data_IF_152768367216
#
_entry.id   IF_152768367216
#
_cell.length_a   1.000
_cell.length_b   1.000
_cell.length_c   1.000
_cell.angle_alpha   90.00
_cell.angle_beta   90.00
_cell.angle_gamma   90.00
#
_symmetry.space_group_name_H-M   'P 1'
#
loop_
_entity.id
_entity.type
_entity.pdbx_description
1 polymer ?
#
# COMPACT_ATOMS: atom_id res chain seq x y z
N UNK A 1 -15.57 -1.38 -28.00
CA UNK A 1 -14.46 -0.88 -27.64
C UNK A 1 -13.27 -2.13 -26.63
N UNK A 2 -13.89 -2.95 -25.97
CA UNK A 2 -13.48 -3.78 -25.18
C UNK A 2 -13.46 -4.90 -26.21
N UNK A 3 -12.58 -5.20 -27.23
CA UNK A 3 -12.06 -6.77 -27.97
C UNK A 3 -11.29 -7.53 -27.42
N UNK A 4 -12.28 -8.86 -26.81
CA UNK A 4 -11.07 -9.53 -26.92
C UNK A 4 -10.49 -10.42 -25.89
N UNK A 5 -10.47 -9.65 -24.24
CA UNK A 5 -9.32 -9.66 -23.92
C UNK A 5 -8.92 -10.77 -22.33
N UNK A 6 -10.61 -10.91 -22.16
CA UNK A 6 -10.77 -12.17 -21.30
C UNK A 6 -10.42 -13.19 -22.37
N UNK A 7 -10.98 -13.16 -23.07
CA UNK A 7 -10.98 -14.48 -24.60
C UNK A 7 -9.08 -14.83 -24.69
N UNK A 8 -8.63 -13.95 -24.53
CA UNK A 8 -7.10 -13.54 -24.95
C UNK A 8 -6.07 -14.24 -24.11
N UNK A 9 -6.87 -13.93 -22.39
CA UNK A 9 -5.82 -14.16 -21.64
C UNK A 9 -6.20 -15.92 -21.45
N UNK A 10 -7.51 -16.37 -21.66
CA UNK A 10 -7.94 -17.72 -21.16
C UNK A 10 -7.11 -18.56 -22.95
N UNK A 11 -7.24 -18.16 -23.63
CA UNK A 11 -6.80 -18.92 -24.87
C UNK A 11 -4.81 -18.69 -24.38
N UNK A 12 -4.01 -17.54 -24.17
CA UNK A 12 -2.91 -17.86 -23.31
C UNK A 12 -2.33 -18.77 -22.80
N UNK A 13 -3.67 -18.62 -21.20
CA UNK A 13 -3.33 -19.82 -20.58
C UNK A 13 -3.30 -21.16 -21.24
N UNK A 14 -4.28 -21.07 -22.11
CA UNK A 14 -4.44 -22.35 -22.37
C UNK A 14 -3.27 -23.13 -23.59
N UNK A 15 -2.50 -21.78 -24.09
CA UNK A 15 -1.51 -21.94 -25.44
C UNK A 15 -0.45 -23.24 -24.65
N UNK A 16 0.24 -23.75 -25.65
CA UNK A 16 1.66 -23.98 -25.50
C UNK A 16 2.60 -23.26 -25.08
N UNK A 17 2.66 -21.84 -25.24
CA UNK A 17 3.53 -20.96 -24.44
C UNK A 17 3.17 -20.64 -22.86
N UNK A 18 2.06 -21.02 -22.39
CA UNK A 18 1.90 -20.84 -20.94
C UNK A 18 3.23 -21.13 -20.38
N UNK A 19 3.87 -20.59 -20.03
CA UNK A 19 4.53 -20.67 -18.88
C UNK A 19 3.91 -21.27 -17.40
N UNK A 20 3.70 -22.16 -17.40
CA UNK A 20 2.98 -22.41 -15.53
C UNK A 20 3.97 -21.48 -14.78
N UNK A 21 3.78 -20.63 -14.13
CA UNK A 21 4.34 -20.38 -12.82
C UNK A 21 4.52 -20.93 -11.86
N UNK A 22 5.83 -21.19 -11.67
CA UNK A 22 6.35 -22.00 -10.72
C UNK A 22 5.91 -21.63 -8.76
N UNK A 23 5.37 -22.64 -8.25
CA UNK A 23 4.65 -22.14 -6.95
C UNK A 23 5.14 -21.15 -5.94
N UNK A 24 6.51 -20.51 -6.76
CA UNK A 24 6.89 -19.38 -5.96
C UNK A 24 5.98 -17.96 -6.41
N UNK A 25 5.19 -17.91 -7.65
CA UNK A 25 4.82 -16.84 -8.29
C UNK A 25 3.30 -16.38 -7.16
N UNK A 26 2.93 -17.66 -6.84
CA UNK A 26 1.47 -17.40 -5.78
C UNK A 26 1.91 -16.84 -4.74
N UNK A 27 3.54 -17.15 -3.88
CA UNK A 27 3.76 -16.38 -2.61
C UNK A 27 3.62 -14.97 -2.98
N UNK A 28 4.46 -14.65 -3.93
CA UNK A 28 4.76 -13.30 -4.29
C UNK A 28 3.62 -12.49 -4.50
N UNK A 29 2.80 -13.56 -5.00
CA UNK A 29 1.38 -12.58 -5.25
C UNK A 29 0.63 -12.24 -3.88
N UNK A 30 0.49 -13.63 -2.75
CA UNK A 30 0.23 -13.41 -1.46
C UNK A 30 1.14 -11.83 -0.94
N UNK A 31 2.32 -12.13 -0.82
CA UNK A 31 2.97 -10.81 -0.10
C UNK A 31 2.45 -9.80 -0.70
N UNK A 32 2.57 -9.53 -1.98
CA UNK A 32 2.23 -8.30 -2.93
C UNK A 32 0.82 -7.71 -2.08
N UNK A 33 -0.27 -8.66 -1.83
CA UNK A 33 -1.55 -8.15 -1.64
C UNK A 33 -1.23 -7.75 0.11
N UNK A 34 -0.73 -8.41 1.07
CA UNK A 34 -0.28 -8.27 2.26
C UNK A 34 0.10 -7.02 2.29
N UNK A 35 1.16 -6.31 1.54
CA UNK A 35 1.64 -5.30 1.36
C UNK A 35 0.71 -3.80 1.30
N UNK A 36 -0.52 -4.48 0.31
CA UNK A 36 -0.89 -3.16 -0.77
C UNK A 36 -2.46 -3.44 0.48
N UNK A 37 -2.68 -4.32 1.16
CA UNK A 37 -3.73 -4.05 2.39
C UNK A 37 -3.51 -4.02 4.04
N UNK A 38 -2.04 -3.39 3.46
CA UNK A 38 -1.45 -2.70 4.82
C UNK A 38 -1.97 -1.31 4.93
N UNK A 39 -1.85 -1.09 6.44
CA UNK A 39 -2.24 0.22 6.50
C UNK A 39 -3.65 0.62 7.68
N UNK A 40 -4.33 -0.32 7.57
CA UNK A 40 -5.55 -0.45 8.75
C UNK A 40 -5.09 -0.49 10.33
N UNK A 41 -3.90 -0.41 10.19
CA UNK A 41 -3.19 -0.15 11.82
C UNK A 41 -2.98 0.68 12.14
N UNK A 42 -3.08 1.90 10.97
CA UNK A 42 -2.93 3.22 10.97
C UNK A 42 -4.44 3.75 12.03
N UNK A 43 -5.53 3.36 11.59
CA UNK A 43 -6.85 3.73 11.81
C UNK A 43 -6.75 3.26 13.37
N UNK A 44 -5.95 1.95 13.82
CA UNK A 44 -6.02 1.75 15.69
C UNK A 44 -4.72 2.76 16.55
N UNK A 45 -4.36 3.47 15.82
CA UNK A 45 -3.40 4.64 16.68
C UNK A 45 -4.42 6.22 16.49
N UNK A 46 -5.54 6.40 16.07
CA UNK A 46 -6.68 7.37 15.99
C UNK A 46 -7.62 6.79 16.78
N UNK A 47 -7.53 5.62 17.60
CA UNK A 47 -8.61 4.78 18.65
C UNK A 47 -8.74 5.59 19.04
N UNK A 48 -8.07 6.72 20.13
CA UNK A 48 -8.28 7.73 21.17
C UNK A 48 -8.96 8.82 21.11
N UNK A 49 -9.47 9.12 19.81
CA UNK A 49 -9.78 10.51 19.33
C UNK A 49 -11.33 10.12 18.61
N UNK A 50 -11.38 9.03 18.61
CA UNK A 50 -12.73 8.84 17.80
C UNK A 50 -13.92 8.39 19.22
N UNK A 51 -14.93 9.32 18.76
CA UNK A 51 -15.86 9.06 19.31
C UNK A 51 -16.27 7.74 19.31
N UNK A 52 -17.00 7.05 20.43
CA UNK A 52 -17.58 5.62 20.39
C UNK A 52 -16.52 4.70 19.91
N UNK A 53 -15.63 4.70 20.16
CA UNK A 53 -14.35 4.17 19.59
C UNK A 53 -14.75 2.54 19.28
N UNK A 54 -15.19 2.05 20.65
CA UNK A 54 -15.41 0.72 20.75
C UNK A 54 -16.40 0.42 19.40
N UNK A 55 -16.85 1.07 19.39
CA UNK A 55 -18.44 0.53 18.36
C UNK A 55 -17.97 1.05 16.80
N UNK A 56 -17.20 2.21 16.80
CA UNK A 56 -17.17 3.07 15.55
C UNK A 56 -15.79 2.27 14.71
N UNK A 57 -14.84 2.24 15.40
CA UNK A 57 -13.89 1.18 14.95
C UNK A 57 -13.97 0.49 14.06
N UNK A 58 -14.08 -1.21 14.87
CA UNK A 58 -14.25 -2.02 14.19
C UNK A 58 -15.27 -2.19 12.91
N UNK A 59 -16.37 -1.21 12.87
CA UNK A 59 -17.24 -0.82 11.67
C UNK A 59 -16.60 -0.57 10.65
N UNK A 60 -15.97 0.75 11.15
CA UNK A 60 -14.94 1.24 9.98
C UNK A 60 -14.12 0.50 9.64
N UNK A 61 -13.55 -0.70 9.69
CA UNK A 61 -12.57 -1.47 9.36
C UNK A 61 -12.75 -2.64 8.77
N UNK A 62 -14.45 -3.15 9.18
CA UNK A 62 -14.57 -3.92 8.18
C UNK A 62 -16.04 -3.39 6.86
N UNK A 63 -15.81 -2.12 6.70
CA UNK A 63 -16.56 -1.67 5.95
C UNK A 63 -15.41 -0.86 4.78
N UNK A 64 -14.14 -0.44 5.40
CA UNK A 64 -12.99 0.08 5.03
C UNK A 64 -12.83 -0.71 3.78
N UNK A 65 -12.61 -2.51 4.47
CA UNK A 65 -11.77 -3.33 4.36
C UNK A 65 -12.53 -4.03 2.63
N UNK A 66 -13.88 -4.25 3.52
CA UNK A 66 -14.78 -4.36 1.95
C UNK A 66 -14.64 -3.55 0.91
N UNK A 67 -14.91 -2.06 0.87
CA UNK A 67 -14.77 -0.93 -0.08
C UNK A 67 -13.55 -1.15 -0.73
N UNK A 68 -12.05 -1.89 -0.04
CA UNK A 68 -10.67 -1.59 -0.27
C UNK A 68 -10.78 -2.96 -1.96
N UNK A 69 -11.40 -4.49 -0.60
CA UNK A 69 -11.54 -5.55 -1.64
C UNK A 69 -12.16 -5.53 -2.95
N UNK A 70 -13.26 -4.84 -3.07
CA UNK A 70 -13.89 -4.72 -4.07
C UNK A 70 -13.01 -3.18 -5.34
N UNK A 71 -12.75 -2.21 -4.61
CA UNK A 71 -11.66 -1.20 -5.24
C UNK A 71 -10.84 -2.29 -6.47
N UNK A 72 -10.11 -2.80 -5.09
CA UNK A 72 -8.82 -3.42 -6.14
C UNK A 72 -9.30 -4.84 -6.77
N UNK A 73 -10.27 -5.15 -6.69
CA UNK A 73 -10.61 -6.90 -7.33
C UNK A 73 -10.87 -6.06 -8.67
N UNK A 74 -11.72 -4.15 -9.05
CA UNK A 74 -12.27 -3.79 -10.07
C UNK A 74 -10.60 -3.29 -10.82
N UNK A 75 -10.01 -2.86 -9.99
CA UNK A 75 -8.15 -2.20 -10.38
C UNK A 75 -7.58 -3.21 -11.16
N UNK A 76 -7.52 -4.50 -10.32
CA UNK A 76 -7.00 -5.72 -11.23
C UNK A 76 -7.59 -6.32 -12.31
N UNK A 77 -8.78 -6.08 -12.08
CA UNK A 77 -9.23 -6.80 -13.53
C UNK A 77 -9.29 -6.13 -14.66
N UNK A 78 -9.75 -4.17 -14.44
CA UNK A 78 -9.27 -3.19 -15.39
C UNK A 78 -8.01 -3.20 -16.14
N UNK A 79 -7.32 -3.69 -14.89
CA UNK A 79 -5.53 -3.50 -15.01
C UNK A 79 -5.50 -4.82 -16.62
N UNK A 80 -5.72 -6.25 -16.21
CA UNK A 80 -5.88 -7.32 -17.45
C UNK A 80 -6.55 -6.99 -18.43
N UNK A 81 -7.63 -5.99 -18.61
CA UNK A 81 -8.36 -5.82 -19.79
C UNK A 81 -7.74 -5.00 -20.60
N UNK A 82 -6.69 -4.09 -20.20
CA UNK A 82 -6.22 -2.77 -21.03
C UNK A 82 -4.51 -3.70 -21.03
N UNK A 83 -3.84 -4.00 -20.22
CA UNK A 83 -2.78 -4.73 -20.53
C UNK A 83 -2.54 -5.85 -21.10
N UNK A 84 -1.29 -6.12 -22.43
CA UNK A 84 -1.30 -7.25 -22.98
C UNK A 84 -0.01 -7.83 -21.75
N UNK A 85 -0.92 -9.30 -22.07
CA UNK A 85 0.19 -9.98 -21.30
C UNK A 85 2.10 -9.78 -21.58
N UNK A 86 1.78 -10.22 -22.35
CA UNK A 86 3.40 -9.53 -23.51
C UNK A 86 4.02 -8.37 -22.99
N UNK A 87 3.33 -7.68 -22.88
CA UNK A 87 3.78 -5.76 -22.44
C UNK A 87 3.82 -6.08 -20.82
N UNK A 88 3.34 -6.62 -20.09
CA UNK A 88 3.30 -7.16 -18.36
C UNK A 88 4.42 -7.74 -18.39
N UNK A 89 4.49 -9.19 -19.14
CA UNK A 89 6.20 -9.73 -19.35
C UNK A 89 7.31 -9.41 -19.81
N UNK A 90 6.87 -8.52 -20.75
CA UNK A 90 8.17 -8.02 -20.92
C UNK A 90 8.88 -6.33 -20.54
N UNK A 91 7.97 -5.85 -19.77
CA UNK A 91 8.67 -4.58 -18.64
C UNK A 91 8.71 -5.12 -17.56
N UNK A 92 8.33 -5.88 -17.04
CA UNK A 92 8.98 -6.55 -15.54
C UNK A 92 10.40 -6.75 -15.90
N UNK A 93 11.35 -6.70 -14.40
CA UNK A 93 11.42 -5.80 -13.39
C UNK A 93 11.45 -4.10 -13.77
N UNK A 94 11.72 -3.89 -14.35
CA UNK A 94 12.17 -2.48 -14.64
C UNK A 94 11.72 -1.20 -15.99
N UNK A 95 10.58 -1.95 -16.55
CA UNK A 95 9.61 -1.36 -17.74
C UNK A 95 9.05 0.16 -17.39
N UNK A 96 8.41 0.36 -17.70
CA UNK A 96 7.35 1.85 -17.74
C UNK A 96 5.99 0.90 -16.83
N UNK A 97 5.49 1.78 -15.70
CA UNK A 97 4.70 0.92 -15.01
C UNK A 97 3.37 0.75 -15.39
N UNK A 98 2.69 -0.46 -15.35
CA UNK A 98 1.21 -1.10 -16.06
C UNK A 98 0.56 0.50 -15.75
N UNK A 99 0.36 0.77 -14.50
CA UNK A 99 -1.02 2.17 -14.64
C UNK A 99 -0.49 2.34 -15.74
N UNK A 100 0.70 3.93 -15.81
CA UNK A 100 0.85 4.65 -16.66
C UNK A 100 0.78 3.99 -18.33
N UNK A 101 1.43 2.65 -18.91
CA UNK A 101 1.22 2.12 -19.99
C UNK A 101 -0.82 2.16 -20.06
N UNK A 102 -1.46 1.54 -19.22
CA UNK A 102 -2.73 1.40 -19.52
C UNK A 102 -3.68 2.70 -19.76
N UNK A 103 -2.98 4.12 -19.04
CA UNK A 103 -3.63 5.50 -19.02
C UNK A 103 -3.43 5.73 -20.06
N UNK A 104 -2.53 5.51 -20.82
CA UNK A 104 -1.60 6.62 -21.79
C UNK A 104 -2.37 5.79 -23.11
N UNK A 105 -2.82 3.80 -23.25
CA UNK A 105 -3.02 3.42 -24.31
C UNK A 105 -5.03 3.97 -24.10
N UNK A 106 -5.38 4.07 -23.12
CA UNK A 106 -6.82 4.75 -23.53
C UNK A 106 -7.11 6.17 -23.21
N UNK A 107 -6.32 6.92 -22.68
CA UNK A 107 -6.57 8.40 -23.24
C UNK A 107 -5.38 8.73 -23.31
N UNK A 108 -4.25 8.34 -24.05
CA UNK A 108 -3.20 9.43 -24.79
C UNK A 108 -1.94 9.96 -23.25
N UNK A 109 -0.72 10.09 -24.23
CA UNK A 109 0.36 10.26 -23.04
C UNK A 109 -0.13 10.91 -22.21
N UNK A 110 0.12 12.06 -22.25
CA UNK A 110 -0.31 13.41 -21.83
C UNK A 110 -1.56 13.00 -20.30
N UNK A 111 -2.63 12.37 -20.13
CA UNK A 111 -3.45 11.92 -19.26
C UNK A 111 -2.21 10.75 -18.86
N UNK A 112 -2.12 9.79 -18.89
CA UNK A 112 -0.87 8.82 -18.39
C UNK A 112 -0.15 9.56 -17.43
N UNK A 113 0.48 10.45 -18.11
CA UNK A 113 1.69 11.31 -16.95
C UNK A 113 0.86 11.86 -16.05
N UNK A 114 -0.04 12.44 -16.40
CA UNK A 114 -0.98 12.89 -15.33
C UNK A 114 -1.20 11.93 -14.09
N UNK A 115 -2.07 10.66 -14.50
CA UNK A 115 -2.22 9.91 -13.76
C UNK A 115 -1.06 9.59 -12.56
N UNK A 116 0.30 9.43 -13.11
CA UNK A 116 1.45 8.95 -12.44
C UNK A 116 1.82 9.98 -11.78
N UNK A 117 1.55 11.15 -11.73
CA UNK A 117 2.00 12.27 -11.03
C UNK A 117 0.84 12.17 -10.13
N UNK A 118 -0.02 11.83 -10.07
CA UNK A 118 -1.50 11.57 -8.97
C UNK A 118 -0.96 10.24 -7.93
N UNK A 119 -0.51 9.13 -8.73
CA UNK A 119 0.06 8.26 -8.12
C UNK A 119 1.23 8.35 -7.41
N UNK A 120 2.23 9.20 -7.75
CA UNK A 120 3.26 9.90 -6.86
C UNK A 120 2.83 10.44 -5.53
N UNK A 121 1.53 11.16 -5.79
CA UNK A 121 1.82 11.91 -4.38
C UNK A 121 0.56 11.01 -3.79
N UNK A 122 0.05 10.13 -4.30
CA UNK A 122 -0.53 8.65 -3.10
C UNK A 122 0.58 8.50 -2.71
N UNK A 123 1.59 7.96 -3.29
CA UNK A 123 2.65 7.18 -2.38
C UNK A 123 2.85 8.08 -1.70
N UNK A 124 3.79 9.20 -1.70
CA UNK A 124 4.13 10.25 -0.83
C UNK A 124 3.56 10.66 0.18
N UNK A 125 2.24 10.44 0.17
CA UNK A 125 0.84 10.67 0.88
C UNK A 125 0.85 9.36 2.19
N UNK A 126 0.78 8.07 1.62
CA UNK A 126 0.94 6.87 2.51
C UNK A 126 2.65 6.92 3.02
N UNK A 127 3.43 7.37 2.94
CA UNK A 127 5.16 7.36 3.24
C UNK A 127 4.85 8.43 4.45
N UNK A 128 4.79 9.34 4.53
CA UNK A 128 4.32 10.05 5.52
C UNK A 128 3.34 9.49 6.43
N UNK A 129 1.89 8.82 5.91
CA UNK A 129 1.26 8.39 7.23
C UNK A 129 2.34 7.32 7.50
N UNK A 130 2.97 6.18 7.38
CA UNK A 130 3.14 5.16 7.99
C UNK A 130 4.38 6.18 8.77
N UNK A 131 5.57 7.12 8.22
CA UNK A 131 6.40 7.91 9.56
C UNK A 131 5.54 7.97 10.47
N UNK A 132 4.42 8.75 10.44
CA UNK A 132 3.69 9.27 11.59
C UNK A 132 3.17 8.13 12.62
N UNK A 133 3.06 6.88 12.11
CA UNK A 133 2.38 5.82 12.75
C UNK A 133 4.22 5.18 13.54
N UNK A 134 5.16 5.07 12.81
CA UNK A 134 6.53 4.20 13.40
C UNK A 134 7.03 5.79 14.44
N UNK A 135 6.72 6.92 14.00
CA UNK A 135 7.16 7.84 15.03
C UNK A 135 6.10 7.48 16.65
N UNK A 136 4.83 7.73 16.31
CA UNK A 136 4.09 7.25 17.78
C UNK A 136 3.70 6.27 18.49
N UNK A 137 4.35 5.18 17.34
CA UNK A 137 4.59 3.40 18.31
C UNK A 137 5.37 3.56 19.69
N UNK A 138 6.70 3.51 19.48
CA UNK A 138 7.46 3.95 20.54
C UNK A 138 6.94 4.68 22.13
N UNK A 139 6.24 5.92 21.10
CA UNK A 139 5.28 6.40 22.29
C UNK A 139 4.55 5.74 23.32
N UNK A 140 3.48 4.99 22.22
CA UNK A 140 2.37 4.75 22.68
C UNK A 140 2.32 3.73 23.81
N UNK A 141 3.79 2.43 23.15
CA UNK A 141 4.34 1.50 24.17
C UNK A 141 4.52 2.23 25.74
N UNK A 142 5.74 3.26 25.92
CA UNK A 142 6.00 3.86 26.75
C UNK A 142 5.32 4.41 27.80
N UNK A 143 4.19 5.40 26.86
CA UNK A 143 3.13 6.22 27.70
C UNK A 143 2.05 4.79 28.64
N UNK A 144 1.73 3.79 28.22
CA UNK A 144 1.43 2.95 29.57
C UNK A 144 2.48 2.31 29.78
N UNK A 145 3.53 2.99 30.59
CA UNK A 145 4.53 1.85 31.31
C UNK A 145 5.25 0.46 30.79
N UNK A 146 5.06 0.85 29.58
CA UNK A 146 5.61 -0.37 28.94
C UNK A 146 6.90 -0.39 27.80
N UNK A 147 7.66 -1.40 27.46
CA UNK A 147 8.83 -1.08 26.51
C UNK A 147 10.18 -0.82 27.53
N UNK A 148 11.10 -0.42 26.41
CA UNK A 148 12.34 0.05 26.75
C UNK A 148 12.25 1.79 27.70
N UNK A 149 12.80 1.75 28.23
CA UNK A 149 13.16 3.35 29.45
C UNK A 149 11.69 3.84 29.09
N UNK A 150 10.75 4.10 29.63
CA UNK A 150 9.19 4.45 29.84
C UNK A 150 9.40 5.65 29.73
N UNK A 151 9.96 6.40 30.72
CA UNK A 151 10.40 7.62 30.98
C UNK A 151 10.91 8.53 30.09
N UNK A 152 11.90 7.81 29.10
CA UNK A 152 12.30 8.16 27.77
C UNK A 152 11.44 8.80 26.34
N UNK A 153 11.19 7.41 26.37
CA UNK A 153 10.05 7.73 25.38
C UNK A 153 8.45 7.95 25.25
N UNK A 154 8.18 7.85 26.07
CA UNK A 154 6.91 8.17 27.04
C UNK A 154 6.76 10.09 27.26
N UNK A 155 7.54 11.06 26.88
CA UNK A 155 7.88 12.31 27.51
C UNK A 155 7.37 12.49 26.40
N UNK A 156 6.45 13.75 26.66
CA UNK A 156 6.34 14.47 25.20
C UNK A 156 6.83 15.71 25.29
N UNK A 157 7.25 16.75 24.39
CA UNK A 157 7.72 18.07 24.70
C UNK A 157 6.48 19.03 24.74
N UNK A 158 6.54 19.82 25.70
CA UNK A 158 5.47 20.93 26.37
C UNK A 158 5.18 22.04 25.02
N UNK A 159 6.28 22.19 24.55
CA UNK A 159 6.34 23.47 23.24
C UNK A 159 5.61 22.78 21.91
N UNK A 160 6.12 21.70 21.59
CA UNK A 160 5.51 20.87 20.15
C UNK A 160 4.11 19.62 20.42
N UNK A 161 4.10 19.15 21.72
CA UNK A 161 3.00 18.48 21.77
C UNK A 161 3.39 17.15 21.18
N UNK A 162 4.71 17.16 20.90
CA UNK A 162 5.06 15.74 19.79
C UNK A 162 6.22 15.06 20.90
N UNK A 163 6.31 13.65 20.43
CA UNK A 163 7.13 13.17 20.91
C UNK A 163 8.43 12.68 20.23
N UNK A 164 9.64 13.48 20.39
CA UNK A 164 10.33 14.01 19.72
C UNK A 164 11.41 12.52 19.89
N UNK A 165 11.84 12.31 20.79
CA UNK A 165 12.79 11.32 21.50
C UNK A 165 12.33 10.01 20.62
N UNK A 166 11.12 9.70 20.75
CA UNK A 166 10.44 8.38 20.13
C UNK A 166 10.25 8.64 18.21
N UNK A 167 10.06 9.87 17.77
CA UNK A 167 10.36 10.04 16.53
C UNK A 167 11.75 10.05 16.22
N UNK A 168 12.36 10.26 16.41
CA UNK A 168 14.12 10.22 16.17
C UNK A 168 14.28 8.76 16.11
N UNK A 169 14.05 7.77 17.04
CA UNK A 169 14.26 6.72 17.09
C UNK A 169 13.12 5.72 15.82
N UNK A 170 12.71 5.65 15.98
CA UNK A 170 11.49 5.44 14.89
C UNK A 170 11.97 5.82 13.86
N UNK A 171 12.42 7.26 13.37
CA UNK A 171 13.12 7.07 11.94
C UNK A 171 14.97 6.86 11.81
N UNK A 172 15.53 6.84 12.34
CA UNK A 172 16.87 5.70 12.48
C UNK A 172 16.93 3.98 12.46
N UNK A 173 15.74 3.76 12.65
CA UNK A 173 15.19 2.37 12.85
C UNK A 173 14.40 1.79 11.07
N UNK A 174 13.59 2.97 10.74
CA UNK A 174 13.74 3.25 9.06
C UNK A 174 14.78 3.28 8.58
N UNK A 175 14.96 4.09 8.31
CA UNK A 175 16.48 4.25 8.25
C UNK A 175 17.61 3.04 8.08
N UNK A 176 17.55 2.86 9.00
CA UNK A 176 19.10 1.68 9.23
C UNK A 176 17.80 -0.20 8.07
N UNK A 177 16.85 0.01 8.31
CA UNK A 177 15.98 -0.77 7.87
C UNK A 177 15.88 -0.31 6.36
N UNK A 178 16.60 0.66 5.63
CA UNK A 178 16.11 0.36 4.48
C UNK A 178 17.91 0.92 3.72
N UNK A 179 18.23 1.04 4.71
CA UNK A 179 19.84 1.03 4.16
C UNK A 179 20.39 -0.40 4.04
N UNK A 180 19.83 -1.01 4.49
CA UNK A 180 20.11 -2.89 4.80
C UNK A 180 19.66 -3.63 3.53
#
# INVERSE_FOLDING_TARGET
LVNGTTLEVLDYVNSADYVAVDGTGFFKAIVGFAFAYEGWILATSINAELKDSKKNLPRALVIGALVTIVLYALYIWAMSIVGDVNTIISTWPFGESLPRLAFSKLFGNVIGTIVYVFITISCLGTMNGLIMASCRSMYSVSARGMGPQPSFFGHIDDQNNFAIKSSIVGMMLAGFWYAW
#
